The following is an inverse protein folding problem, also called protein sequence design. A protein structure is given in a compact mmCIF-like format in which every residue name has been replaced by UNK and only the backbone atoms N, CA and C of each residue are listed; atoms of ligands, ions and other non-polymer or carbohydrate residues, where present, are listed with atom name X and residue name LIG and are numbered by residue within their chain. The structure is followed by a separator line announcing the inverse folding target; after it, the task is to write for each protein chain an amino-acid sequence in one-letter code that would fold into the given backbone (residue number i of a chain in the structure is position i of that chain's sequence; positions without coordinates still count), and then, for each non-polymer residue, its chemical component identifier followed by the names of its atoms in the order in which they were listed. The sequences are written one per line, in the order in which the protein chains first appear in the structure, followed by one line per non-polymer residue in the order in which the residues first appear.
data_IF_404413736747
#
_entry.id   IF_404413736747
#
_cell.length_a   1.000
_cell.length_b   1.000
_cell.length_c   1.000
_cell.angle_alpha   90.00
_cell.angle_beta   90.00
_cell.angle_gamma   90.00
#
_symmetry.space_group_name_H-M   'P 1'
#
loop_
_entity.id
_entity.type
_entity.pdbx_description
1 polymer ?
#
# COMPACT_ATOMS: atom_id res chain seq x y z
N UNK A 1 -14.17 12.22 58.25
CA UNK A 1 -13.44 12.37 56.92
C UNK A 1 -14.45 11.82 55.68
N UNK A 2 -15.05 12.56 54.66
CA UNK A 2 -16.14 12.65 54.19
C UNK A 2 -15.84 11.10 53.15
N UNK A 3 -17.45 10.64 53.09
CA UNK A 3 -17.13 9.39 52.28
C UNK A 3 -17.23 9.24 50.78
N UNK A 4 -17.79 11.01 50.50
CA UNK A 4 -17.59 11.61 49.46
C UNK A 4 -15.89 11.77 48.51
N UNK A 5 -15.18 11.88 49.39
CA UNK A 5 -13.47 11.73 49.28
C UNK A 5 -13.26 10.48 49.15
N UNK A 6 -13.40 9.54 49.49
CA UNK A 6 -13.09 8.17 49.48
C UNK A 6 -13.08 7.90 47.72
N UNK A 7 -14.47 8.46 47.47
CA UNK A 7 -15.21 7.80 46.10
C UNK A 7 -14.12 8.51 44.86
N UNK A 8 -13.98 9.74 45.15
CA UNK A 8 -12.95 10.63 44.06
C UNK A 8 -12.14 9.06 43.20
N UNK A 9 -11.56 8.67 43.63
CA UNK A 9 -10.28 7.89 43.24
C UNK A 9 -10.92 6.97 42.55
N UNK A 10 -12.38 6.24 42.48
CA UNK A 10 -13.02 5.33 41.76
C UNK A 10 -13.43 5.95 40.53
N UNK A 11 -14.02 7.11 40.57
CA UNK A 11 -14.96 7.80 39.46
C UNK A 11 -14.00 8.78 38.90
N UNK A 12 -12.53 8.88 39.09
CA UNK A 12 -11.81 9.26 38.20
C UNK A 12 -10.87 7.68 37.88
N UNK A 13 -11.12 6.42 38.01
CA UNK A 13 -10.53 5.36 37.09
C UNK A 13 -11.94 5.20 36.31
N UNK A 14 -13.07 5.34 36.65
CA UNK A 14 -14.25 4.61 36.44
C UNK A 14 -13.83 5.65 35.04
N UNK A 15 -13.82 7.07 35.13
CA UNK A 15 -13.69 7.77 33.73
C UNK A 15 -12.93 7.51 32.73
N UNK A 16 -11.67 7.34 33.30
CA UNK A 16 -10.72 7.46 32.49
C UNK A 16 -10.90 5.79 31.89
N UNK A 17 -11.13 4.62 32.33
CA UNK A 17 -11.64 3.33 32.08
C UNK A 17 -12.63 4.16 30.39
N UNK A 18 -13.59 4.54 30.73
CA UNK A 18 -14.98 4.79 29.95
C UNK A 18 -14.03 5.73 28.62
N UNK A 19 -13.14 6.51 28.93
CA UNK A 19 -12.47 7.27 28.10
C UNK A 19 -11.48 6.14 27.21
N UNK A 20 -10.97 5.34 27.73
CA UNK A 20 -10.49 4.51 26.92
C UNK A 20 -11.05 3.54 26.22
N UNK A 21 -12.14 3.04 26.89
CA UNK A 21 -13.28 2.21 25.80
C UNK A 21 -13.75 3.00 24.83
N UNK A 22 -14.25 3.81 24.94
CA UNK A 22 -14.84 5.34 23.59
C UNK A 22 -13.73 5.05 23.00
N UNK A 23 -12.30 5.55 22.93
CA UNK A 23 -11.65 5.46 22.17
C UNK A 23 -10.86 4.66 21.66
N UNK A 24 -10.88 3.30 22.26
CA UNK A 24 -10.90 2.00 20.96
C UNK A 24 -12.20 1.63 20.63
N UNK A 25 -13.80 2.00 20.68
CA UNK A 25 -14.32 1.62 20.01
C UNK A 25 -14.78 2.34 19.05
N UNK A 26 -14.09 3.60 19.08
CA UNK A 26 -14.17 4.73 17.82
C UNK A 26 -13.31 5.14 17.15
N UNK A 27 -12.03 3.64 17.64
CA UNK A 27 -11.03 3.98 16.69
C UNK A 27 -11.09 3.47 14.98
N UNK A 28 -11.21 4.64 14.01
CA UNK A 28 -10.77 3.93 12.86
C UNK A 28 -9.71 3.56 12.82
N UNK A 29 -9.79 2.57 12.17
CA UNK A 29 -8.67 1.29 11.34
C UNK A 29 -7.38 2.03 11.51
N UNK A 30 -6.22 1.96 12.45
CA UNK A 30 -5.20 2.34 12.74
C UNK A 30 -4.20 2.61 11.39
N UNK A 31 -4.21 1.27 11.03
CA UNK A 31 -3.97 0.84 9.59
C UNK A 31 -3.60 1.31 8.85
N UNK A 32 -5.03 2.84 8.46
CA UNK A 32 -5.34 3.28 7.34
C UNK A 32 -4.72 5.22 7.87
N UNK A 33 -3.42 5.63 7.70
CA UNK A 33 -3.08 6.66 8.12
C UNK A 33 -3.65 7.20 6.62
N UNK A 34 -4.29 8.31 7.02
CA UNK A 34 -4.99 9.43 5.83
C UNK A 34 -3.86 10.13 4.97
N UNK A 35 -3.89 9.24 4.24
CA UNK A 35 -2.64 9.78 2.95
C UNK A 35 -2.63 11.39 2.31
N UNK A 36 -2.33 11.63 2.93
CA UNK A 36 -1.75 13.22 2.39
C UNK A 36 -2.08 13.41 0.89
N UNK A 37 -1.75 12.09 -0.05
CA UNK A 37 -1.45 12.01 -1.51
C UNK A 37 -2.87 11.78 -2.10
N UNK A 38 -3.38 11.25 -1.55
CA UNK A 38 -5.16 10.82 -1.85
C UNK A 38 -5.46 12.05 -2.80
N UNK A 39 -6.21 11.81 -3.72
CA UNK A 39 -6.71 12.94 -4.64
C UNK A 39 -5.76 13.85 -5.00
N UNK A 40 -4.56 13.50 -5.22
CA UNK A 40 -3.35 14.24 -5.64
C UNK A 40 -2.48 13.64 -6.57
N UNK A 41 -1.67 14.61 -7.40
CA UNK A 41 -0.93 13.89 -8.71
C UNK A 41 0.19 12.97 -8.19
N UNK A 42 0.26 12.02 -8.43
CA UNK A 42 1.48 10.91 -8.65
C UNK A 42 2.51 12.03 -8.60
N UNK A 43 3.20 12.16 -7.28
CA UNK A 43 4.74 12.26 -7.59
C UNK A 43 6.05 11.80 -8.28
N UNK A 44 6.95 12.46 -9.17
CA UNK A 44 7.63 12.26 -10.24
C UNK A 44 8.52 11.44 -9.30
N UNK A 45 8.46 10.43 -10.12
CA UNK A 45 9.70 9.15 -9.97
C UNK A 45 10.36 9.10 -11.29
N UNK A 46 11.40 7.98 -11.06
CA UNK A 46 12.19 7.79 -12.44
C UNK A 46 12.66 6.13 -11.38
N UNK A 47 12.50 4.90 -12.35
CA UNK A 47 12.99 3.76 -11.98
C UNK A 47 13.66 3.02 -13.42
N UNK A 48 14.60 2.26 -12.71
CA UNK A 48 14.94 1.29 -14.01
C UNK A 48 14.55 0.21 -13.93
N UNK A 49 14.06 -0.79 -14.83
CA UNK A 49 13.82 -2.06 -14.85
C UNK A 49 14.37 -3.04 -14.34
N UNK A 50 13.54 -3.85 -13.65
CA UNK A 50 14.31 -4.88 -12.76
C UNK A 50 15.20 -5.87 -13.78
N UNK A 51 14.41 -6.14 -15.41
CA UNK A 51 14.82 -7.34 -16.07
C UNK A 51 15.69 -6.82 -17.16
N UNK A 52 15.63 -5.48 -17.37
CA UNK A 52 16.46 -4.75 -18.89
C UNK A 52 16.55 -3.18 -17.86
N UNK A 53 17.70 -2.84 -17.73
CA UNK A 53 18.69 -1.84 -16.60
C UNK A 53 18.32 -0.73 -17.87
N UNK A 54 17.98 -0.77 -19.27
CA UNK A 54 18.35 0.41 -20.31
C UNK A 54 16.68 0.74 -20.25
N UNK A 55 15.60 -0.08 -20.02
CA UNK A 55 14.74 0.48 -19.38
C UNK A 55 13.94 1.28 -18.27
N UNK A 56 13.60 2.63 -18.69
CA UNK A 56 13.83 3.57 -17.67
C UNK A 56 11.88 3.98 -17.79
N UNK A 57 11.13 4.08 -16.64
CA UNK A 57 9.96 4.07 -16.46
C UNK A 57 10.11 5.59 -15.64
N UNK A 58 8.80 6.56 -16.02
CA UNK A 58 9.08 7.56 -15.29
C UNK A 58 7.52 7.55 -15.04
N UNK A 59 7.01 8.38 -14.04
CA UNK A 59 5.31 8.62 -13.21
C UNK A 59 4.87 9.06 -14.71
N UNK A 60 5.22 9.94 -15.65
CA UNK A 60 4.73 10.61 -16.21
C UNK A 60 4.00 9.76 -17.83
N UNK A 61 5.21 8.22 -17.57
CA UNK A 61 4.51 7.65 -18.46
C UNK A 61 3.47 6.79 -18.17
N UNK A 62 3.13 6.78 -16.98
CA UNK A 62 1.57 5.97 -16.23
C UNK A 62 0.18 7.12 -16.80
N UNK A 63 0.89 8.63 -17.66
CA UNK A 63 -0.31 9.12 -17.88
C UNK A 63 -1.21 8.30 -19.23
N UNK A 64 -2.41 8.46 -18.97
CA UNK A 64 -3.71 8.00 -19.60
C UNK A 64 -3.60 6.57 -19.67
N UNK A 65 -3.79 5.52 -18.35
CA UNK A 65 -3.54 4.49 -17.97
C UNK A 65 -4.41 5.00 -16.47
N UNK A 66 -4.65 3.36 -15.90
CA UNK A 66 -5.23 3.36 -14.58
C UNK A 66 -3.99 2.47 -14.22
N UNK A 67 -3.69 2.68 -13.30
CA UNK A 67 -2.02 2.00 -12.82
C UNK A 67 -2.13 1.44 -11.49
N UNK A 68 -2.23 0.16 -10.83
CA UNK A 68 -1.82 -0.05 -9.54
C UNK A 68 -0.67 -0.12 -9.53
N UNK A 69 0.08 0.53 -8.35
CA UNK A 69 1.59 0.47 -8.06
C UNK A 69 1.81 -0.38 -6.64
N UNK A 70 2.47 -1.46 -6.80
CA UNK A 70 2.52 -2.15 -5.25
C UNK A 70 4.21 -2.23 -5.13
N UNK A 71 4.59 -1.74 -3.70
CA UNK A 71 5.47 -2.18 -3.45
C UNK A 71 5.75 -3.03 -2.47
N UNK A 72 6.58 -3.82 -2.98
CA UNK A 72 7.18 -5.29 -2.47
C UNK A 72 8.84 -5.21 -2.22
N UNK A 73 8.85 -6.62 -1.62
CA UNK A 73 10.25 -7.16 -1.53
C UNK A 73 10.15 -8.79 -0.92
N UNK A 74 11.34 -9.31 -1.78
CA UNK A 74 11.42 -11.15 -1.48
C UNK A 74 11.80 -11.42 -0.07
N UNK A 75 11.93 -10.74 0.64
CA UNK A 75 11.78 -10.63 2.17
C UNK A 75 10.78 -10.43 2.70
N UNK A 76 9.75 -9.41 2.15
CA UNK A 76 8.25 -9.59 2.84
C UNK A 76 7.24 -10.77 2.59
N UNK A 77 7.14 -10.91 4.05
CA UNK A 77 5.97 -12.37 4.25
C UNK A 77 4.81 -11.78 4.05
N UNK A 78 4.07 -10.42 4.11
CA UNK A 78 3.03 -10.27 3.93
C UNK A 78 2.81 -10.17 2.19
N UNK A 79 3.81 -9.41 1.82
CA UNK A 79 3.77 -9.33 0.42
C UNK A 79 3.43 -10.76 -0.48
N UNK A 80 4.34 -12.05 0.04
CA UNK A 80 4.26 -13.12 -0.71
C UNK A 80 2.84 -13.64 -0.68
N UNK A 81 1.96 -13.50 0.81
CA UNK A 81 0.79 -13.54 1.02
C UNK A 81 -0.40 -12.82 -0.23
N UNK A 82 -0.16 -11.98 -0.49
CA UNK A 82 -0.92 -10.66 -1.66
C UNK A 82 -0.70 -11.27 -2.63
N UNK A 83 0.31 -11.94 -3.39
CA UNK A 83 1.10 -11.81 -4.55
C UNK A 83 0.28 -12.52 -5.87
N UNK A 84 -0.56 -13.83 -5.32
CA UNK A 84 -0.97 -14.22 -6.34
C UNK A 84 -2.55 -13.97 -6.40
N UNK A 85 -3.34 -12.85 -6.08
CA UNK A 85 -4.16 -11.74 -6.19
C UNK A 85 -3.75 -10.83 -7.11
N UNK A 86 -2.73 -10.42 -7.49
CA UNK A 86 -2.51 -9.72 -8.46
C UNK A 86 -2.59 -10.24 -9.71
N UNK A 87 -2.31 -11.62 -10.00
CA UNK A 87 -3.02 -12.57 -11.55
C UNK A 87 -4.44 -12.12 -11.29
N UNK A 88 -5.14 -12.24 -10.60
CA UNK A 88 -6.36 -12.40 -10.18
C UNK A 88 -7.04 -11.31 -10.94
N UNK A 89 -6.37 -9.83 -10.21
CA UNK A 89 -7.05 -8.47 -10.66
C UNK A 89 -6.33 -7.89 -12.16
N UNK A 90 -5.19 -8.92 -12.77
CA UNK A 90 -4.81 -8.50 -14.34
C UNK A 90 -5.99 -9.26 -14.50
N UNK A 91 -6.42 -10.64 -14.69
CA UNK A 91 -7.71 -11.40 -14.95
C UNK A 91 -9.07 -10.38 -15.16
N UNK A 92 -9.25 -10.07 -14.39
CA UNK A 92 -10.20 -8.98 -13.91
C UNK A 92 -10.43 -7.38 -14.24
N UNK A 93 -9.53 -7.26 -14.55
CA UNK A 93 -9.41 -5.68 -14.74
C UNK A 93 -8.22 -5.46 -15.71
N UNK A 94 -8.67 -6.04 -17.28
CA UNK A 94 -7.43 -6.68 -18.24
C UNK A 94 -6.93 -4.64 -18.42
N UNK A 95 -7.35 -4.03 -18.27
CA UNK A 95 -6.85 -2.38 -19.03
C UNK A 95 -6.07 -1.80 -17.49
N UNK A 96 -5.82 -2.28 -16.27
CA UNK A 96 -5.35 -2.21 -15.34
C UNK A 96 -3.93 -2.38 -15.34
N UNK A 97 -2.95 -1.35 -15.83
CA UNK A 97 -1.45 -1.13 -15.46
C UNK A 97 -0.74 -1.51 -14.31
N UNK A 98 -0.24 -2.95 -14.20
CA UNK A 98 -0.04 -3.17 -12.73
C UNK A 98 1.73 -2.98 -12.92
N UNK A 99 1.81 -2.03 -12.24
CA UNK A 99 3.85 -1.71 -11.40
C UNK A 99 3.73 -2.26 -10.39
N UNK A 100 5.10 -3.04 -10.34
CA UNK A 100 5.44 -3.21 -9.01
C UNK A 100 7.33 -2.57 -9.03
N UNK A 101 7.17 -2.27 -7.26
CA UNK A 101 8.41 -1.96 -7.51
C UNK A 101 9.15 -2.71 -6.09
N UNK A 102 10.53 -3.24 -6.75
CA UNK A 102 11.17 -4.12 -5.70
C UNK A 102 12.27 -3.46 -4.85
N UNK A 103 11.30 -2.75 -3.40
CA UNK A 103 11.76 -2.12 -2.46
C UNK A 103 13.07 -2.46 -1.27
N UNK A 104 13.90 -1.74 -1.86
CA UNK A 104 15.23 -2.13 -0.50
C UNK A 104 15.56 -3.84 -0.81
N UNK A 105 15.53 -4.47 -1.46
CA UNK A 105 16.09 -5.79 -2.01
C UNK A 105 17.15 -5.81 -2.73
N UNK A 106 17.34 -7.42 -2.91
CA UNK A 106 18.66 -7.76 -3.23
C UNK A 106 17.59 -8.02 -5.29
N UNK A 107 18.10 -7.65 -6.17
CA UNK A 107 18.17 -7.47 -7.45
C UNK A 107 18.39 -9.30 -7.77
N UNK A 108 18.89 -10.61 -7.53
CA UNK A 108 18.68 -11.40 -7.76
C UNK A 108 17.97 -12.07 -6.89
N UNK A 109 17.49 -11.91 -5.75
CA UNK A 109 16.46 -12.53 -4.81
C UNK A 109 15.12 -11.83 -5.04
N UNK A 110 15.25 -10.57 -5.86
CA UNK A 110 13.80 -10.10 -6.31
C UNK A 110 13.49 -10.72 -7.43
N UNK A 111 14.27 -11.17 -8.77
CA UNK A 111 14.29 -11.94 -10.00
C UNK A 111 13.49 -13.13 -9.36
N UNK A 112 14.36 -14.04 -8.83
CA UNK A 112 14.12 -15.38 -8.65
C UNK A 112 12.68 -15.01 -7.44
N UNK A 113 12.26 -14.25 -6.97
CA UNK A 113 10.95 -14.19 -6.32
C UNK A 113 10.16 -14.60 -7.30
N UNK A 114 10.04 -13.36 -8.58
CA UNK A 114 9.23 -13.06 -9.55
C UNK A 114 9.38 -14.43 -10.55
N UNK A 115 10.26 -15.31 -10.56
CA UNK A 115 10.71 -16.56 -11.46
C UNK A 115 9.65 -17.93 -10.71
N UNK A 116 9.72 -17.79 -9.27
CA UNK A 116 9.80 -18.17 -8.64
C UNK A 116 7.69 -19.11 -8.29
N UNK A 117 7.29 -17.66 -8.04
CA UNK A 117 5.85 -17.24 -7.44
C UNK A 117 5.23 -16.69 -8.90
N UNK A 118 5.62 -16.62 -9.98
CA UNK A 118 5.18 -16.08 -11.31
C UNK A 118 5.33 -14.54 -11.19
N UNK A 119 5.35 -13.44 -12.55
CA UNK A 119 5.44 -11.83 -12.22
C UNK A 119 3.70 -11.79 -13.00
N UNK A 120 2.70 -11.12 -12.05
CA UNK A 120 1.66 -10.38 -12.70
C UNK A 120 2.24 -8.96 -12.82
N UNK A 121 3.21 -8.61 -12.76
CA UNK A 121 3.56 -7.00 -12.91
C UNK A 121 3.68 -6.97 -14.95
N UNK A 122 3.27 -5.78 -15.03
CA UNK A 122 3.33 -4.78 -16.44
C UNK A 122 5.02 -4.46 -16.51
N UNK A 123 5.43 -4.38 -15.64
CA UNK A 123 6.72 -3.43 -15.02
C UNK A 123 7.30 -3.33 -14.23
N UNK A 124 8.57 -3.99 -13.66
CA UNK A 124 8.63 -4.20 -12.51
C UNK A 124 10.12 -3.20 -11.76
N UNK A 125 9.55 -1.90 -11.21
CA UNK A 125 10.93 -1.05 -11.23
C UNK A 125 11.78 -1.58 -9.93
N UNK A 126 13.36 -0.70 -9.55
CA UNK A 126 14.35 -0.97 -8.88
C UNK A 126 14.17 0.17 -8.17
N UNK A 127 13.99 -0.02 -6.56
CA UNK A 127 14.11 0.96 -5.62
C UNK A 127 14.97 1.10 -4.50
N UNK A 128 15.96 0.67 -4.73
CA UNK A 128 17.19 0.49 -4.20
C UNK A 128 17.19 0.85 -3.29
N UNK A 129 17.58 2.29 -2.84
CA UNK A 129 17.74 3.36 -2.01
C UNK A 129 16.36 3.37 -0.93
N UNK A 130 15.61 3.18 -1.99
CA UNK A 130 13.87 3.37 -0.89
C UNK A 130 13.60 4.86 -1.81
N UNK A 131 14.08 5.75 -2.51
CA UNK A 131 13.66 7.00 -2.97
C UNK A 131 12.74 6.96 -3.63
N UNK A 132 11.78 5.68 -4.42
CA UNK A 132 10.64 6.31 -4.97
C UNK A 132 9.73 5.90 -4.16
N UNK A 133 10.01 5.36 -2.98
CA UNK A 133 8.58 4.68 -1.80
C UNK A 133 8.80 5.70 -1.08
N UNK A 134 9.62 6.24 -1.07
CA UNK A 134 9.66 7.67 -0.04
C UNK A 134 9.21 8.67 -0.82
N UNK A 135 9.31 9.28 -2.27
CA UNK A 135 9.02 10.16 -2.75
C UNK A 135 7.20 9.91 -3.05
N UNK A 136 6.32 8.70 -3.12
CA UNK A 136 5.49 7.79 -3.30
C UNK A 136 4.48 8.03 -1.75
N UNK A 137 5.27 8.13 -0.44
CA UNK A 137 4.96 8.74 0.44
C UNK A 137 4.34 7.18 1.25
N UNK A 138 5.10 5.99 1.01
CA UNK A 138 5.06 4.87 1.50
C UNK A 138 5.75 4.37 2.69
N UNK A 139 4.97 3.84 3.64
CA UNK A 139 5.41 3.90 4.81
C UNK A 139 6.08 2.22 5.55
N UNK A 140 5.51 1.66 4.94
CA UNK A 140 5.79 -0.15 5.30
C UNK A 140 5.52 -1.08 3.68
N UNK A 141 5.83 -2.04 4.08
CA UNK A 141 5.26 -3.10 2.88
C UNK A 141 4.64 -4.62 3.45
N UNK A 142 3.55 -4.39 2.59
CA UNK A 142 3.62 -4.00 1.42
C UNK A 142 2.28 -3.06 1.49
N UNK A 143 2.89 -1.94 0.11
CA UNK A 143 1.60 -0.88 0.14
C UNK A 143 1.43 -0.69 -1.39
N UNK A 144 -0.02 -0.67 -1.50
CA UNK A 144 -0.80 -0.30 -2.92
C UNK A 144 -1.59 0.74 -3.54
N UNK A 145 -1.23 1.61 -4.31
CA UNK A 145 -1.66 2.60 -4.82
C UNK A 145 -2.35 2.78 -6.48
N UNK A 146 -3.43 3.15 -6.47
CA UNK A 146 -4.05 3.46 -7.90
C UNK A 146 -4.25 4.87 -8.22
N UNK A 147 -3.44 4.80 -9.10
CA UNK A 147 -4.09 6.23 -10.16
C UNK A 147 -5.03 5.94 -11.26
N UNK A 148 -5.68 7.34 -11.16
CA UNK A 148 -6.53 7.46 -12.62
C UNK A 148 -5.89 7.52 -13.56
N UNK A 149 -6.86 7.58 -15.30
CA UNK A 149 -5.73 8.23 -16.34
C UNK A 149 -4.89 9.67 -16.49
N UNK A 150 -5.72 10.66 -15.22
CA UNK A 150 -4.55 12.22 -15.07
C UNK A 150 -3.60 11.63 -14.21
N UNK A 151 -3.39 10.58 -13.56
CA UNK A 151 -1.95 10.43 -12.66
C UNK A 151 -2.39 11.13 -11.39
N UNK A 152 -3.61 10.43 -11.00
CA UNK A 152 -4.00 11.35 -9.58
C UNK A 152 -4.09 10.15 -8.75
N UNK A 153 -4.18 10.00 -7.33
CA UNK A 153 -3.72 8.63 -6.63
C UNK A 153 -5.21 8.82 -6.37
N UNK A 154 -5.95 7.77 -6.65
CA UNK A 154 -7.29 7.63 -6.51
C UNK A 154 -7.67 6.55 -5.47
N UNK A 155 -7.15 5.99 -4.89
CA UNK A 155 -6.53 5.21 -4.06
C UNK A 155 -5.67 4.87 -3.09
N UNK A 156 -5.37 4.25 -2.01
CA UNK A 156 -4.40 3.49 -1.18
C UNK A 156 -4.65 2.79 -0.37
N UNK A 157 -3.95 1.63 0.12
CA UNK A 157 -4.14 1.00 0.63
C UNK A 157 -2.56 -0.19 1.48
N UNK A 158 -3.00 -0.19 2.89
CA UNK A 158 -1.46 -0.13 3.53
C UNK A 158 -1.56 -1.30 4.35
N UNK A 159 -0.59 -2.39 4.05
CA UNK A 159 -0.87 -3.85 4.44
C UNK A 159 -1.39 -4.72 2.94
N UNK A 160 -1.33 -6.03 3.45
CA UNK A 160 -1.74 -6.91 2.56
C UNK A 160 -3.24 -6.84 2.06
N UNK A 161 -3.51 -6.84 0.60
CA UNK A 161 -4.56 -6.98 0.08
C UNK A 161 -5.28 -8.23 0.27
N UNK A 162 -6.26 -8.15 0.03
CA UNK A 162 -7.55 -9.29 0.33
C UNK A 162 -8.48 -9.50 -0.76
N UNK A 163 -9.24 -10.36 -0.42
CA UNK A 163 -10.16 -11.11 -1.62
C UNK A 163 -11.43 -9.70 -1.52
N UNK A 164 -11.43 -9.63 -0.51
CA UNK A 164 -12.60 -8.97 0.07
C UNK A 164 -12.17 -7.37 -0.35
N UNK A 165 -11.09 -6.76 -0.01
CA UNK A 165 -10.79 -5.73 -0.41
C UNK A 165 -10.43 -5.53 -1.89
N UNK A 166 -10.29 -6.27 -2.32
CA UNK A 166 -10.07 -6.29 -4.29
C UNK A 166 -11.52 -6.00 -4.42
N UNK A 167 -12.49 -7.14 -4.32
CA UNK A 167 -14.05 -7.20 -4.49
C UNK A 167 -15.11 -5.98 -3.72
N UNK A 168 -14.55 -4.87 -2.88
CA UNK A 168 -15.57 -4.31 -1.86
C UNK A 168 -14.86 -2.74 -2.38
N UNK A 169 -13.20 -2.58 -2.58
CA UNK A 169 -13.08 -1.53 -2.45
C UNK A 169 -12.29 -1.30 -4.35
N UNK A 170 -11.35 -2.46 -4.67
CA UNK A 170 -10.58 -1.94 -6.05
C UNK A 170 -11.75 -2.24 -6.98
N UNK A 171 -12.25 -3.01 -7.20
CA UNK A 171 -13.35 -3.09 -8.30
C UNK A 171 -14.14 -1.88 -8.81
N UNK A 172 -14.46 -1.47 -7.40
CA UNK A 172 -15.60 -0.59 -7.76
C UNK A 172 -15.09 1.09 -8.46
N UNK A 173 -13.22 1.25 -8.17
CA UNK A 173 -13.27 2.01 -9.14
C UNK A 173 -12.93 2.22 -10.18
N UNK A 174 -13.72 0.73 -11.06
CA UNK A 174 -13.57 0.84 -12.66
C UNK A 174 -14.82 0.42 -13.06
#
# INVERSE_FOLDING_TARGET
MNRAILMVPFIVLTTICLFFLIFILLKKNPNDPPSALLNKNLPNFSSIGLYNNEEILMSENLKGKYTLINFFASWCTPCRAEHHLFFKIKKEIPELYILGFSHKDDLNDSKKYLEEEGNPYSFVGIDKDGKSAFDVGVFGLPETFITNKDGKIIYKHTGPLTKKIIKDEIATLF
#
